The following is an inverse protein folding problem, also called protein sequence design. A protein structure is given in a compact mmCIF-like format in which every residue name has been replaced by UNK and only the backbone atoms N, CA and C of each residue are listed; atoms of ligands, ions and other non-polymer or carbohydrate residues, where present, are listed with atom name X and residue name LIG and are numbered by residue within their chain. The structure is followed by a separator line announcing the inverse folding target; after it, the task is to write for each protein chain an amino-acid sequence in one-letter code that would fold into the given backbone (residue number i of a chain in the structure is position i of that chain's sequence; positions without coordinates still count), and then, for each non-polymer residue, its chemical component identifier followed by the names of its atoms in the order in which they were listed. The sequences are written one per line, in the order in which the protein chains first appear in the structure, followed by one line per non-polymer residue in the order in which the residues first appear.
data_IF_484628718130
#
_entry.id   IF_484628718130
#
_cell.length_a   1.000
_cell.length_b   1.000
_cell.length_c   1.000
_cell.angle_alpha   90.00
_cell.angle_beta   90.00
_cell.angle_gamma   90.00
#
_symmetry.space_group_name_H-M   'P 1'
#
loop_
_entity.id
_entity.type
_entity.pdbx_description
1 polymer ?
#
# COMPACT_ATOMS: atom_id res chain seq x y z
N UNK A 1 25.25 -1.22 22.44
CA UNK A 1 25.03 -2.39 21.44
C UNK A 1 24.39 -2.41 20.50
N UNK A 2 23.02 -1.36 20.36
CA UNK A 2 22.50 -0.92 19.62
C UNK A 2 22.69 -0.48 18.38
N UNK A 3 24.02 0.64 18.65
CA UNK A 3 24.42 1.51 17.21
C UNK A 3 25.36 0.92 16.68
N UNK A 4 26.28 0.05 16.88
CA UNK A 4 27.48 -0.84 16.45
C UNK A 4 26.46 -1.67 16.03
N UNK A 5 24.86 -2.37 16.02
CA UNK A 5 24.62 -3.20 14.97
C UNK A 5 23.69 -2.83 14.27
N UNK A 6 23.35 -1.03 14.48
CA UNK A 6 23.15 -0.37 13.05
C UNK A 6 23.96 -0.59 12.03
N UNK A 7 25.06 0.60 12.48
CA UNK A 7 26.00 0.71 11.82
C UNK A 7 26.53 -1.12 10.75
N UNK A 8 26.88 -1.82 11.46
CA UNK A 8 27.03 -3.11 10.44
C UNK A 8 25.36 -3.44 9.94
N UNK A 9 24.74 -2.85 10.03
CA UNK A 9 23.43 -3.52 8.89
C UNK A 9 23.83 -2.90 7.98
N UNK A 10 23.84 -1.33 7.94
CA UNK A 10 24.09 -0.44 6.99
C UNK A 10 25.10 -0.99 5.79
N UNK A 11 26.46 -1.52 6.93
CA UNK A 11 27.63 -1.98 5.77
C UNK A 11 26.95 -2.99 4.84
N UNK A 12 26.26 -3.93 5.36
CA UNK A 12 25.80 -5.35 4.85
C UNK A 12 25.02 -4.87 3.81
N UNK A 13 24.39 -3.87 3.96
CA UNK A 13 23.36 -3.30 2.94
C UNK A 13 24.30 -2.53 1.75
N UNK A 14 25.22 -1.37 2.77
CA UNK A 14 26.02 -1.25 1.29
C UNK A 14 26.26 -1.89 0.30
N UNK A 15 27.12 -2.85 0.69
CA UNK A 15 27.82 -4.06 0.04
C UNK A 15 26.92 -5.12 -0.81
N UNK A 16 26.15 -5.38 0.36
CA UNK A 16 25.31 -6.49 -0.33
C UNK A 16 24.25 -6.08 -1.36
N UNK A 17 24.54 -5.46 -2.14
CA UNK A 17 23.86 -5.40 -3.48
C UNK A 17 24.52 -4.27 -5.11
N UNK A 18 24.70 -5.02 -5.95
CA UNK A 18 25.39 -4.13 -7.21
C UNK A 18 23.91 -3.88 -7.84
N UNK A 19 23.38 -2.48 -8.05
CA UNK A 19 22.72 -2.29 -8.90
C UNK A 19 23.24 -1.62 -10.35
N UNK A 20 22.55 -2.18 -11.65
CA UNK A 20 23.31 -1.50 -12.98
C UNK A 20 21.24 -1.28 -13.22
N UNK A 21 21.10 0.07 -13.36
CA UNK A 21 20.33 0.47 -14.34
C UNK A 21 20.40 0.42 -15.95
N UNK A 22 19.28 -0.35 -15.83
CA UNK A 22 19.40 -0.97 -17.66
C UNK A 22 18.26 -0.06 -18.64
N UNK A 23 17.22 0.70 -18.57
CA UNK A 23 16.68 1.33 -19.11
C UNK A 23 15.17 0.65 -18.48
N UNK A 24 15.07 -0.32 -17.82
CA UNK A 24 13.52 -0.83 -17.18
C UNK A 24 12.97 0.23 -16.17
N UNK A 25 11.78 0.28 -16.26
CA UNK A 25 10.70 1.10 -15.59
C UNK A 25 10.84 0.61 -14.34
N UNK A 26 10.97 1.41 -13.46
CA UNK A 26 11.08 1.10 -11.91
C UNK A 26 9.36 0.87 -11.34
N UNK A 27 8.97 0.22 -10.44
CA UNK A 27 7.67 0.03 -9.91
C UNK A 27 7.29 1.21 -8.59
N UNK A 28 6.78 1.98 -8.69
CA UNK A 28 5.82 2.54 -7.49
C UNK A 28 4.61 1.93 -7.24
N UNK A 29 5.30 1.21 -5.79
CA UNK A 29 3.87 0.71 -5.30
C UNK A 29 3.42 1.72 -4.24
N UNK A 30 2.21 2.11 -4.22
CA UNK A 30 1.35 3.00 -3.52
C UNK A 30 0.25 2.92 -2.67
N UNK A 31 0.44 2.46 -1.55
CA UNK A 31 -0.62 2.03 -0.49
C UNK A 31 -0.50 2.81 0.88
N UNK A 32 -1.77 2.06 1.62
CA UNK A 32 -2.44 2.09 2.83
C UNK A 32 -1.51 1.06 3.86
N UNK A 33 -0.88 1.90 4.60
CA UNK A 33 -0.34 1.24 5.31
C UNK A 33 -1.48 -0.13 6.26
N UNK A 34 -1.00 -1.35 6.26
CA UNK A 34 -1.85 -2.31 6.39
C UNK A 34 -2.76 -3.03 5.61
N UNK A 35 -2.38 -2.68 4.06
CA UNK A 35 -3.47 -2.55 2.91
C UNK A 35 -2.91 -3.73 2.65
N UNK A 36 -1.79 -4.78 2.90
CA UNK A 36 -1.09 -5.41 2.21
C UNK A 36 -0.10 -5.25 1.44
N UNK A 37 0.92 -4.17 1.18
CA UNK A 37 2.15 -3.38 0.54
C UNK A 37 2.73 -4.83 0.80
N UNK A 38 3.26 -4.98 1.93
CA UNK A 38 4.19 -5.97 2.17
C UNK A 38 4.63 -7.31 1.27
N UNK A 39 3.39 -7.87 1.25
CA UNK A 39 2.63 -8.78 0.45
C UNK A 39 2.82 -8.70 -0.89
N UNK A 40 2.45 -7.21 -1.69
CA UNK A 40 2.49 -6.83 -2.84
C UNK A 40 3.50 -7.02 -3.05
N UNK A 41 4.10 -6.03 -2.57
CA UNK A 41 6.06 -5.82 -2.77
C UNK A 41 6.50 -6.89 -2.78
N UNK A 42 6.22 -8.11 -2.36
CA UNK A 42 7.25 -9.06 -2.41
C UNK A 42 6.50 -10.66 -3.86
N UNK A 43 5.68 -10.28 -4.07
CA UNK A 43 5.38 -10.76 -5.32
C UNK A 43 5.97 -10.54 -6.19
N UNK A 44 5.53 -8.60 -5.79
CA UNK A 44 6.44 -8.08 -7.39
C UNK A 44 8.18 -8.40 -7.38
N UNK A 45 8.75 -8.41 -6.30
CA UNK A 45 10.00 -8.35 -6.11
C UNK A 45 10.62 -9.86 -5.93
N UNK A 46 9.34 -10.85 -6.57
CA UNK A 46 10.06 -12.53 -6.67
C UNK A 46 10.71 -12.41 -7.96
N UNK A 47 10.31 -11.63 -9.12
CA UNK A 47 11.04 -11.29 -10.49
C UNK A 47 12.60 -11.69 -10.03
N UNK A 48 13.55 -11.82 -10.84
CA UNK A 48 14.49 -12.35 -11.30
C UNK A 48 15.34 -10.75 -11.26
N UNK A 49 16.28 -10.20 -10.48
CA UNK A 49 16.64 -9.00 -10.49
C UNK A 49 16.45 -7.70 -9.89
N UNK A 50 15.25 -8.19 -9.43
CA UNK A 50 14.47 -6.72 -8.57
C UNK A 50 15.46 -7.23 -7.30
N UNK A 51 15.50 -5.30 -6.46
CA UNK A 51 15.21 -5.15 -4.93
C UNK A 51 14.36 -4.51 -5.04
N UNK A 52 14.12 -4.16 -3.84
CA UNK A 52 12.95 -2.97 -3.06
C UNK A 52 13.52 -2.08 -2.23
N UNK A 53 12.66 -1.12 -2.16
CA UNK A 53 12.84 0.45 -0.65
C UNK A 53 11.77 0.15 -0.01
N UNK A 54 11.86 -1.00 0.91
CA UNK A 54 10.36 -0.69 1.70
C UNK A 54 9.55 0.71 2.96
N UNK A 55 9.23 1.09 2.40
CA UNK A 55 9.06 2.72 2.86
C UNK A 55 9.86 3.11 3.20
N UNK A 56 10.68 4.23 2.02
CA UNK A 56 11.52 5.16 2.27
C UNK A 56 11.17 6.24 3.09
N UNK A 57 9.71 6.65 3.06
CA UNK A 57 9.27 7.94 3.66
C UNK A 57 8.78 7.60 5.36
N UNK A 58 9.31 6.51 6.07
CA UNK A 58 8.76 5.87 7.51
C UNK A 58 9.78 6.55 8.33
N UNK A 59 9.19 7.62 8.87
CA UNK A 59 10.26 7.97 9.82
C UNK A 59 10.75 7.34 10.95
N UNK A 60 10.05 6.03 11.69
CA UNK A 60 10.13 5.13 12.53
C UNK A 60 11.31 3.86 11.95
N UNK A 61 11.95 4.32 10.83
CA UNK A 61 12.71 3.44 10.23
C UNK A 61 14.57 3.90 10.50
N UNK A 62 15.22 3.25 11.32
CA UNK A 62 16.52 3.76 11.59
C UNK A 62 17.26 4.24 10.47
N UNK A 63 17.21 3.13 9.30
CA UNK A 63 17.28 3.84 8.04
C UNK A 63 17.19 5.51 7.20
N UNK A 64 16.26 5.47 7.09
CA UNK A 64 15.04 6.77 7.10
C UNK A 64 15.66 7.75 7.90
N UNK A 65 15.80 7.47 8.94
CA UNK A 65 16.49 8.32 10.28
C UNK A 65 18.07 9.28 9.86
N UNK A 66 18.29 7.82 9.43
CA UNK A 66 20.04 8.25 9.37
C UNK A 66 20.14 8.70 7.49
N UNK A 67 19.03 8.58 6.66
CA UNK A 67 19.38 9.34 5.45
C UNK A 67 18.85 10.90 6.11
N UNK A 68 17.97 11.37 7.30
CA UNK A 68 18.17 12.72 7.61
C UNK A 68 17.27 13.31 6.44
N UNK A 69 16.24 13.00 5.38
CA UNK A 69 15.57 13.49 4.62
C UNK A 69 14.08 14.16 4.74
N UNK A 70 13.48 13.33 6.15
CA UNK A 70 12.32 13.62 6.83
C UNK A 70 12.64 13.33 8.07
N UNK A 71 12.22 14.00 9.17
CA UNK A 71 12.23 13.92 10.44
C UNK A 71 10.77 14.31 11.02
N UNK A 72 9.52 14.38 10.59
CA UNK A 72 8.12 14.33 11.22
C UNK A 72 7.20 13.84 9.81
N UNK A 73 6.06 13.56 9.94
CA UNK A 73 5.00 12.86 9.33
C UNK A 73 4.81 14.32 8.50
N UNK A 74 4.92 15.59 9.15
CA UNK A 74 4.21 16.43 8.54
C UNK A 74 4.93 17.38 7.12
N UNK A 75 5.95 16.65 7.28
CA UNK A 75 6.78 17.49 6.24
C UNK A 75 5.96 16.20 4.25
N UNK A 76 5.70 15.35 4.81
CA UNK A 76 5.23 14.84 3.62
C UNK A 76 3.75 14.94 3.43
N UNK A 77 3.23 15.89 3.95
CA UNK A 77 2.17 16.67 3.48
C UNK A 77 2.41 17.85 2.65
N UNK A 78 1.21 17.59 1.92
CA UNK A 78 0.95 19.10 0.79
C UNK A 78 1.65 20.48 1.04
N UNK A 79 0.87 21.06 2.60
CA UNK A 79 1.19 21.92 2.83
C UNK A 79 2.52 22.30 3.86
N UNK A 80 3.50 21.37 3.42
CA UNK A 80 4.18 21.45 3.62
C UNK A 80 5.94 22.14 2.94
N UNK A 81 5.41 22.00 1.26
CA UNK A 81 6.09 22.88 0.54
C UNK A 81 7.48 21.32 -0.16
N UNK A 82 7.52 20.67 0.28
CA UNK A 82 8.58 19.60 0.15
C UNK A 82 8.72 18.77 -1.00
N UNK A 83 7.51 18.64 -1.75
CA UNK A 83 7.96 17.92 -2.85
C UNK A 83 8.60 17.43 -3.69
N UNK A 84 9.52 19.01 -3.95
CA UNK A 84 10.65 18.68 -4.82
C UNK A 84 11.95 17.61 -4.25
N UNK A 85 12.17 17.83 -3.09
CA UNK A 85 13.10 17.03 -2.23
C UNK A 85 12.68 15.56 -2.36
N UNK A 86 11.79 15.61 -1.64
CA UNK A 86 11.06 13.86 -1.81
C UNK A 86 10.76 12.97 -3.01
N UNK A 87 10.76 14.05 -3.99
CA UNK A 87 11.07 13.29 -5.89
C UNK A 87 12.54 13.25 -5.87
N UNK A 88 13.46 14.12 -5.40
CA UNK A 88 14.51 13.77 -5.61
C UNK A 88 15.13 13.14 -4.79
N UNK A 89 15.15 12.85 -3.61
CA UNK A 89 15.24 11.82 -3.15
C UNK A 89 14.71 10.13 -3.85
N UNK A 90 13.92 10.04 -3.89
CA UNK A 90 13.42 8.90 -5.03
C UNK A 90 14.23 8.92 -6.38
N UNK A 91 14.39 9.59 -6.78
CA UNK A 91 15.34 9.62 -7.73
C UNK A 91 17.17 9.16 -7.45
N UNK A 92 17.39 9.66 -6.31
CA UNK A 92 18.50 9.14 -5.48
C UNK A 92 18.61 8.20 -5.28
N UNK A 93 16.91 7.01 -4.68
CA UNK A 93 17.19 5.96 -4.15
C UNK A 93 17.59 5.37 -5.61
N UNK A 94 16.55 5.76 -6.83
CA UNK A 94 16.95 4.74 -8.23
C UNK A 94 18.64 4.53 -8.72
N UNK A 95 19.18 5.63 -8.18
CA UNK A 95 20.35 6.15 -8.98
C UNK A 95 21.37 5.21 -7.95
N UNK A 96 21.24 4.89 -7.04
CA UNK A 96 21.72 3.87 -6.15
C UNK A 96 22.38 4.84 -4.89
N UNK A 97 22.07 6.10 -5.11
CA UNK A 97 22.85 6.61 -3.70
C UNK A 97 23.20 6.58 -2.53
N UNK A 98 21.93 6.01 -1.85
CA UNK A 98 21.61 5.67 -0.41
C UNK A 98 21.78 4.15 -0.19
N UNK A 99 23.16 3.89 -0.35
CA UNK A 99 23.34 1.78 -0.72
C UNK A 99 23.13 1.24 0.31
N UNK A 100 22.99 1.84 2.06
CA UNK A 100 22.76 1.96 3.25
C UNK A 100 21.06 1.10 3.43
N UNK A 101 20.31 1.77 2.25
CA UNK A 101 18.96 1.75 2.35
C UNK A 101 18.38 0.54 1.17
N UNK A 102 19.45 -0.10 1.19
CA UNK A 102 19.33 -1.66 0.22
C UNK A 102 18.46 -2.63 1.11
N UNK A 103 17.64 -3.54 0.71
CA UNK A 103 17.44 -4.71 1.59
C UNK A 103 18.31 -5.20 2.08
N UNK A 104 18.65 -6.13 3.88
CA UNK A 104 19.49 -6.56 3.76
C UNK A 104 19.56 -7.61 3.35
N UNK A 105 20.97 -8.34 3.11
CA UNK A 105 21.09 -9.95 2.45
C UNK A 105 20.56 -10.99 2.98
N UNK A 106 20.13 -10.95 4.12
CA UNK A 106 19.17 -12.59 4.48
C UNK A 106 17.83 -11.99 4.18
N UNK A 107 17.35 -11.50 3.60
CA UNK A 107 16.04 -10.30 3.39
C UNK A 107 15.48 -11.61 2.49
N UNK A 108 14.27 -12.10 2.33
CA UNK A 108 13.45 -12.65 1.44
C UNK A 108 13.58 -12.14 -0.04
N UNK A 109 13.39 -12.86 -1.03
CA UNK A 109 13.81 -12.10 -2.34
C UNK A 109 15.22 -10.77 -2.66
N UNK A 110 16.34 -11.11 -1.58
CA UNK A 110 17.03 -10.52 -1.75
C UNK A 110 17.97 -10.91 -3.08
N UNK A 111 18.59 -9.95 -3.86
CA UNK A 111 19.33 -10.49 -4.92
C UNK A 111 21.46 -9.35 -5.11
N UNK A 112 22.15 -10.30 -4.82
CA UNK A 112 23.27 -9.66 -5.18
C UNK A 112 23.43 -8.47 -6.31
N UNK A 113 22.98 -8.84 -7.35
CA UNK A 113 22.99 -7.93 -8.66
C UNK A 113 21.28 -7.80 -9.25
N UNK A 114 20.78 -6.63 -9.39
CA UNK A 114 19.80 -5.97 -9.45
C UNK A 114 19.76 -4.68 -10.86
N UNK A 115 18.84 -5.11 -11.80
CA UNK A 115 18.53 -3.62 -12.44
C UNK A 115 17.01 -2.99 -12.16
N UNK A 116 16.42 -3.62 -11.64
CA UNK A 116 14.97 -2.90 -11.53
C UNK A 116 14.39 -2.88 -9.76
N UNK A 117 14.00 -1.64 -9.64
CA UNK A 117 13.59 -1.87 -8.06
C UNK A 117 11.69 -1.45 -8.18
N UNK A 118 11.33 -1.79 -6.60
CA UNK A 118 9.97 -1.84 -6.65
C UNK A 118 10.04 -0.88 -5.05
N UNK A 119 8.98 0.57 -5.28
CA UNK A 119 9.44 1.41 -4.33
C UNK A 119 8.13 1.20 -3.63
N UNK A 120 7.88 0.88 -2.11
CA UNK A 120 6.81 0.62 -0.95
C UNK A 120 6.43 1.82 -0.47
N UNK A 121 5.69 2.63 -1.34
CA UNK A 121 4.95 4.09 -0.68
C UNK A 121 3.71 3.75 0.25
N UNK A 122 3.57 4.09 1.71
CA UNK A 122 2.76 4.74 2.18
C UNK A 122 2.16 6.53 2.74
N UNK A 123 2.77 6.96 1.76
CA UNK A 123 2.45 8.49 1.82
C UNK A 123 2.96 8.91 -0.02
N UNK A 124 2.81 10.21 0.15
CA UNK A 124 3.05 11.57 -1.04
C UNK A 124 1.80 11.22 -2.06
N UNK A 125 0.62 10.33 -1.52
CA UNK A 125 -0.34 10.72 -2.51
C UNK A 125 -0.68 11.80 -3.52
N UNK A 126 -0.14 12.65 -2.69
CA UNK A 126 -0.22 13.89 -3.92
C UNK A 126 0.61 14.73 -4.81
N UNK A 127 1.94 13.36 -4.78
CA UNK A 127 3.08 13.58 -5.51
C UNK A 127 2.65 12.40 -6.57
N UNK A 128 1.71 11.63 -6.34
CA UNK A 128 1.75 10.11 -7.44
C UNK A 128 1.82 10.97 -8.92
N UNK A 129 1.56 11.74 -10.06
CA UNK A 129 1.60 12.38 -11.11
C UNK A 129 3.56 12.58 -10.69
N UNK A 130 3.77 13.12 -10.21
CA UNK A 130 4.44 14.00 -10.63
C UNK A 130 6.22 13.13 -9.58
N UNK A 131 6.13 12.19 -9.47
CA UNK A 131 6.54 10.79 -8.87
C UNK A 131 6.52 10.15 -10.85
N UNK A 132 5.55 9.40 -11.07
CA UNK A 132 5.39 9.09 -12.56
C UNK A 132 6.30 9.88 -13.44
N UNK A 133 6.02 10.97 -13.62
CA UNK A 133 6.37 11.55 -14.34
C UNK A 133 8.35 11.92 -14.29
N UNK A 134 8.47 12.27 -13.01
CA UNK A 134 9.85 12.99 -12.43
C UNK A 134 11.05 11.32 -12.40
N UNK A 135 10.31 10.32 -12.04
CA UNK A 135 10.98 9.30 -11.65
C UNK A 135 11.15 7.82 -12.80
N UNK A 136 10.45 8.26 -13.91
CA UNK A 136 9.99 7.40 -15.06
C UNK A 136 10.01 6.28 -14.52
N UNK A 137 8.74 6.28 -13.68
CA UNK A 137 8.14 5.10 -13.09
C UNK A 137 6.61 4.06 -14.10
N UNK A 138 6.40 2.98 -13.41
CA UNK A 138 5.02 2.60 -13.25
C UNK A 138 4.89 2.78 -11.67
N UNK A 139 3.22 3.52 -11.90
CA UNK A 139 2.16 3.26 -10.65
C UNK A 139 1.22 2.12 -10.60
N UNK A 140 1.91 1.28 -9.59
CA UNK A 140 0.91 0.29 -8.70
C UNK A 140 0.14 1.25 -7.71
N UNK A 141 -0.98 1.15 -7.39
CA UNK A 141 -1.94 1.48 -7.00
C UNK A 141 -2.63 0.40 -5.83
N UNK A 142 -2.41 -0.10 -4.64
CA UNK A 142 -2.68 -1.43 -4.01
C UNK A 142 -3.64 -0.85 -2.87
N UNK A 143 -5.25 -1.23 -3.30
CA UNK A 143 -6.18 -1.30 -2.61
C UNK A 143 -6.43 -2.27 -1.73
N UNK A 144 -7.47 -2.05 -0.13
CA UNK A 144 -7.49 -2.59 0.38
C UNK A 144 -9.14 -2.42 1.36
N UNK A 145 -10.04 -3.05 1.69
CA UNK A 145 -11.40 -3.08 2.10
C UNK A 145 -10.87 -1.87 3.31
N UNK A 146 -11.76 -0.85 3.35
CA UNK A 146 -11.56 -0.24 4.98
C UNK A 146 -11.62 -0.56 5.93
N UNK A 147 -12.21 -1.64 6.37
CA UNK A 147 -12.86 -2.05 7.37
C UNK A 147 -11.49 -2.93 7.73
N UNK A 148 -11.11 -3.81 7.45
CA UNK A 148 -9.48 -4.94 7.85
C UNK A 148 -8.41 -4.07 7.96
N UNK A 149 -8.43 -3.22 6.74
CA UNK A 149 -7.43 -1.60 6.72
C UNK A 149 -7.27 -1.44 8.46
N UNK A 150 -8.52 -1.09 8.40
CA UNK A 150 -8.75 0.03 10.00
C UNK A 150 -8.46 -0.86 10.89
N UNK A 151 -8.91 -2.67 11.24
CA UNK A 151 -8.78 -3.09 12.61
C UNK A 151 -7.51 -3.86 12.69
N UNK A 152 -6.81 -3.59 11.93
CA UNK A 152 -5.31 -3.86 11.57
C UNK A 152 -4.23 -2.53 12.05
N UNK A 153 -4.41 -1.44 12.51
CA UNK A 153 -3.95 -0.38 12.82
C UNK A 153 -4.69 0.24 14.66
N UNK A 154 -3.17 0.61 14.68
CA UNK A 154 -3.64 0.95 16.24
C UNK A 154 -3.16 2.43 16.29
N UNK A 155 -2.70 2.96 15.23
CA UNK A 155 -2.49 4.20 14.95
C UNK A 155 -2.70 4.99 13.80
N UNK A 156 -3.08 6.37 13.96
CA UNK A 156 -3.20 7.33 12.69
C UNK A 156 -2.58 8.42 12.04
N UNK A 157 -0.50 8.35 12.29
CA UNK A 157 0.13 9.24 12.65
C UNK A 157 0.12 10.50 11.82
N UNK A 158 -0.65 10.54 10.63
CA UNK A 158 -0.88 11.64 9.31
C UNK A 158 -2.21 12.08 9.90
N UNK A 159 -3.15 11.72 10.34
CA UNK A 159 -4.70 12.04 10.42
C UNK A 159 -5.03 13.63 10.97
N UNK A 160 -4.30 13.91 11.85
CA UNK A 160 -4.01 15.12 12.03
C UNK A 160 -3.74 16.14 11.36
N UNK A 161 -2.87 15.73 10.47
CA UNK A 161 -2.42 16.84 9.77
C UNK A 161 -3.38 16.72 8.33
N UNK A 162 -3.49 15.60 7.43
CA UNK A 162 -4.99 15.19 7.04
C UNK A 162 -5.89 16.04 7.44
N UNK A 163 -6.38 16.24 8.59
CA UNK A 163 -7.65 17.62 9.13
C UNK A 163 -7.32 18.59 9.11
N UNK A 164 -6.03 18.93 9.33
CA UNK A 164 -5.89 20.76 9.28
C UNK A 164 -4.84 20.60 8.11
N UNK A 165 -4.94 20.15 7.06
CA UNK A 165 -4.37 20.53 5.52
C UNK A 165 -5.30 21.41 4.71
N UNK A 166 -4.63 22.32 4.47
CA UNK A 166 -5.19 23.72 3.51
C UNK A 166 -5.54 22.94 2.51
N UNK A 167 -4.33 22.50 1.66
CA UNK A 167 -4.52 21.80 0.59
C UNK A 167 -5.83 20.61 0.19
N UNK A 168 -6.02 19.84 1.21
CA UNK A 168 -7.16 18.54 1.14
C UNK A 168 -8.25 19.42 1.18
N UNK A 169 -8.50 20.72 2.28
CA UNK A 169 -9.55 21.15 2.49
C UNK A 169 -10.44 22.09 1.17
N UNK A 170 -9.27 22.86 0.63
CA UNK A 170 -9.53 23.83 -0.55
C UNK A 170 -10.32 23.13 -2.35
N UNK A 171 -9.20 21.66 -1.71
CA UNK A 171 -9.03 21.20 -3.05
C UNK A 171 -10.25 19.84 -3.68
N UNK A 172 -10.43 19.43 -2.43
CA UNK A 172 -11.05 17.82 -2.19
C UNK A 172 -12.33 17.82 -1.57
N UNK A 173 -12.51 19.01 -0.56
CA UNK A 173 -14.18 18.82 0.46
C UNK A 173 -14.34 20.11 0.82
N UNK A 174 -15.38 20.27 0.99
CA UNK A 174 -16.91 21.38 1.28
C UNK A 174 -17.07 21.51 2.45
N UNK A 175 -16.98 22.64 2.83
CA UNK A 175 -17.42 23.51 4.28
C UNK A 175 -18.17 22.37 4.62
N UNK A 176 -19.19 22.13 4.71
CA UNK A 176 -19.85 20.40 4.94
C UNK A 176 -19.07 19.67 5.33
N UNK A 177 -18.35 18.75 4.53
CA UNK A 177 -17.98 17.87 4.34
C UNK A 177 -16.23 18.17 5.54
N UNK A 178 -15.44 19.30 6.00
CA UNK A 178 -14.90 19.86 6.29
C UNK A 178 -15.44 19.67 7.61
N UNK A 179 -16.73 20.26 7.81
CA UNK A 179 -17.17 20.62 9.34
C UNK A 179 -17.42 19.21 9.80
N UNK A 180 -18.11 17.99 9.57
CA UNK A 180 -18.46 16.66 9.68
C UNK A 180 -17.38 15.81 10.11
N UNK A 181 -16.14 16.04 9.19
CA UNK A 181 -15.31 15.02 9.41
C UNK A 181 -13.85 15.81 10.27
N UNK A 182 -14.24 16.82 10.98
CA UNK A 182 -13.90 17.65 11.96
C UNK A 182 -14.67 17.13 13.43
N UNK A 183 -16.12 17.00 13.58
CA UNK A 183 -16.82 16.20 14.26
C UNK A 183 -15.86 15.07 14.40
N UNK A 184 -16.18 13.63 13.61
CA UNK A 184 -15.58 12.70 13.49
C UNK A 184 -14.51 12.33 14.43
N UNK A 185 -13.48 13.23 13.94
CA UNK A 185 -12.14 13.54 14.36
C UNK A 185 -11.98 13.63 15.85
N UNK A 186 -13.17 14.82 16.62
CA UNK A 186 -12.69 15.05 17.94
C UNK A 186 -13.73 14.27 18.50
N UNK A 187 -14.73 13.91 18.37
CA UNK A 187 -15.31 12.87 18.90
C UNK A 187 -16.29 11.80 18.49
N UNK A 188 -15.38 11.58 17.47
CA UNK A 188 -15.38 9.44 17.05
C UNK A 188 -14.82 8.50 17.63
N UNK A 189 -14.80 7.49 17.88
CA UNK A 189 -14.50 6.11 18.10
C UNK A 189 -13.05 6.55 17.12
N UNK A 190 -11.84 5.30 17.66
CA UNK A 190 -10.42 4.52 17.00
C UNK A 190 -11.12 4.25 15.67
N UNK A 191 -11.97 3.45 15.57
CA UNK A 191 -12.76 2.66 14.30
C UNK A 191 -12.71 3.94 13.40
N UNK A 192 -13.71 4.74 13.86
CA UNK A 192 -14.10 6.05 13.06
C UNK A 192 -12.80 6.47 12.81
N UNK A 193 -12.05 7.15 13.19
CA UNK A 193 -11.17 7.86 13.25
C UNK A 193 -10.06 7.07 11.81
N UNK A 194 -10.22 5.58 12.28
CA UNK A 194 -9.19 4.60 11.32
C UNK A 194 -9.87 4.72 9.57
N UNK A 195 -10.96 4.83 10.19
CA UNK A 195 -12.06 5.42 8.46
C UNK A 195 -11.50 6.73 7.92
N UNK A 196 -11.75 7.40 8.82
CA UNK A 196 -11.35 9.02 8.33
C UNK A 196 -9.74 8.73 7.32
N UNK A 197 -8.81 8.05 7.67
CA UNK A 197 -7.27 7.84 7.91
C UNK A 197 -7.59 7.32 6.51
N UNK A 198 -8.26 6.71 5.96
CA UNK A 198 -8.08 5.68 5.25
C UNK A 198 -8.90 6.35 3.91
N UNK A 199 -9.65 7.30 4.37
CA UNK A 199 -10.30 8.29 3.43
C UNK A 199 -9.07 8.84 2.79
N UNK A 200 -8.60 9.75 3.60
CA UNK A 200 -7.86 10.65 3.26
C UNK A 200 -6.83 10.17 2.59
N UNK A 201 -6.09 8.61 3.21
CA UNK A 201 -4.96 8.31 2.33
C UNK A 201 -5.38 7.60 0.85
N UNK A 202 -6.65 7.08 0.36
CA UNK A 202 -7.33 6.94 -0.68
C UNK A 202 -7.51 8.06 -1.97
N UNK A 203 -8.01 9.47 -1.04
CA UNK A 203 -8.81 10.25 -1.89
C UNK A 203 -8.75 10.99 -3.13
N UNK A 204 -7.35 11.22 -3.34
CA UNK A 204 -6.56 11.17 -4.55
C UNK A 204 -6.56 10.25 -5.41
N UNK A 205 -6.17 9.53 -4.91
CA UNK A 205 -6.02 8.14 -6.18
C UNK A 205 -7.58 7.74 -6.45
N UNK A 206 -8.34 7.13 -6.09
CA UNK A 206 -9.71 6.90 -6.11
C UNK A 206 -10.90 8.21 -6.96
N UNK A 207 -10.30 8.98 -6.59
CA UNK A 207 -11.16 10.32 -6.90
C UNK A 207 -10.88 10.85 -8.86
N UNK A 208 -9.49 10.30 -9.18
CA UNK A 208 -9.03 10.67 -10.09
C UNK A 208 -8.80 9.62 -11.11
N UNK A 209 -9.21 7.68 -10.30
CA UNK A 209 -9.14 6.72 -10.92
C UNK A 209 -9.48 6.49 -12.84
N UNK A 210 -10.37 7.17 -12.90
CA UNK A 210 -9.95 6.81 -14.34
C UNK A 210 -9.46 7.74 -15.22
N UNK A 211 -9.12 8.59 -14.54
CA UNK A 211 -8.12 9.63 -15.77
C UNK A 211 -7.08 9.58 -15.28
N UNK A 212 -6.37 8.76 -14.73
CA UNK A 212 -4.87 8.51 -15.05
C UNK A 212 -4.70 6.71 -15.50
N UNK A 213 -3.49 6.38 -15.86
CA UNK A 213 -3.15 5.03 -16.38
C UNK A 213 -2.36 4.56 -15.32
N UNK A 214 -2.56 4.79 -13.56
CA UNK A 214 -1.77 4.04 -12.69
C UNK A 214 -2.69 2.72 -12.72
N UNK A 215 -1.77 1.46 -12.33
CA UNK A 215 -2.73 0.40 -12.38
C UNK A 215 -3.48 -0.11 -11.19
N UNK A 216 -4.36 -0.03 -10.99
CA UNK A 216 -5.32 -0.40 -9.71
C UNK A 216 -5.36 -2.11 -9.43
N UNK A 217 -5.05 -2.07 -8.13
CA UNK A 217 -5.11 -3.75 -7.83
C UNK A 217 -5.67 -3.34 -6.23
N UNK A 218 -6.94 -4.67 -5.95
CA UNK A 218 -7.05 -4.59 -4.91
C UNK A 218 -6.81 -5.75 -4.21
N UNK A 219 -6.60 -5.53 -2.81
CA UNK A 219 -6.12 -7.25 -1.98
C UNK A 219 -6.86 -8.41 -1.92
N UNK A 220 -8.23 -7.60 -2.34
CA UNK A 220 -9.32 -8.85 -2.10
C UNK A 220 -9.54 -9.20 -3.86
N UNK A 221 -8.89 -8.80 -4.83
CA UNK A 221 -9.02 -9.26 -6.25
C UNK A 221 -7.71 -10.25 -6.56
N UNK A 222 -6.61 -9.73 -5.89
CA UNK A 222 -5.02 -10.42 -6.49
C UNK A 222 -5.47 -11.81 -4.94
N UNK A 223 -5.91 -11.57 -4.24
CA UNK A 223 -6.32 -12.71 -3.36
C UNK A 223 -6.93 -14.14 -3.77
N UNK A 224 -8.49 -13.69 -4.80
CA UNK A 224 -9.77 -14.20 -4.53
C UNK A 224 -9.32 -14.71 -6.12
N UNK A 225 -9.00 -14.10 -7.42
CA UNK A 225 -8.14 -14.08 -8.51
C UNK A 225 -6.82 -14.13 -8.87
N UNK A 226 -5.87 -14.69 -7.46
CA UNK A 226 -4.93 -14.61 -7.89
C UNK A 226 -3.92 -14.77 -9.45
N UNK A 227 -4.05 -15.80 -10.12
CA UNK A 227 -3.33 -15.97 -11.20
C UNK A 227 -3.87 -14.90 -12.39
N UNK A 228 -4.76 -14.40 -12.58
CA UNK A 228 -5.74 -13.94 -13.77
C UNK A 228 -5.16 -12.31 -13.39
N UNK A 229 -4.74 -12.42 -11.88
CA UNK A 229 -4.21 -10.81 -11.30
C UNK A 229 -2.75 -10.61 -12.04
N UNK A 230 -2.18 -11.51 -11.46
CA UNK A 230 -1.12 -11.75 -11.80
C UNK A 230 -0.37 -11.58 -13.51
N UNK A 231 -0.89 -12.37 -14.21
CA UNK A 231 -0.95 -12.33 -15.62
C UNK A 231 -1.17 -10.67 -16.29
N UNK A 232 -2.18 -10.33 -15.62
CA UNK A 232 -2.58 -8.88 -15.67
C UNK A 232 -1.27 -7.90 -15.45
N UNK A 233 -0.56 -8.14 -14.05
CA UNK A 233 0.46 -7.07 -13.50
C UNK A 233 1.28 -7.85 -14.13
N UNK A 234 1.87 -8.95 -14.95
CA UNK A 234 3.15 -8.89 -15.60
C UNK A 234 2.63 -8.62 -16.98
N UNK A 235 2.11 -8.83 -17.62
CA UNK A 235 2.00 -8.11 -18.97
C UNK A 235 1.76 -6.28 -19.04
N UNK A 236 1.46 -5.92 -18.20
CA UNK A 236 1.37 -4.32 -18.02
C UNK A 236 2.47 -3.93 -17.45
N UNK A 237 3.60 -4.25 -16.33
CA UNK A 237 4.70 -3.78 -15.88
C UNK A 237 5.45 -4.88 -16.44
N UNK A 238 5.91 -5.82 -17.74
CA UNK A 238 6.77 -6.39 -18.42
C UNK A 238 7.57 -6.95 -17.51
N UNK A 239 6.81 -7.75 -16.83
CA UNK A 239 7.79 -8.81 -15.85
C UNK A 239 7.67 -10.29 -16.20
N UNK A 240 8.78 -10.85 -15.93
CA UNK A 240 9.57 -12.12 -16.90
C UNK A 240 9.03 -13.02 -16.50
N UNK A 241 8.66 -13.04 -14.93
CA UNK A 241 7.78 -14.63 -14.45
C UNK A 241 6.94 -14.52 -13.56
N UNK A 242 5.65 -14.62 -14.17
CA UNK A 242 4.38 -14.72 -13.53
C UNK A 242 4.38 -15.64 -13.02
N UNK A 243 5.26 -17.23 -13.14
CA UNK A 243 5.16 -18.41 -11.99
C UNK A 243 5.39 -18.00 -10.77
N UNK A 244 6.77 -17.13 -10.76
CA UNK A 244 7.02 -16.81 -9.14
C UNK A 244 6.06 -15.89 -8.83
N UNK A 245 5.42 -14.74 -9.17
CA UNK A 245 4.18 -14.07 -8.64
C UNK A 245 3.27 -14.57 -8.55
N UNK A 246 2.77 -15.97 -8.95
CA UNK A 246 1.76 -16.82 -8.38
C UNK A 246 2.25 -17.56 -7.35
N UNK A 247 2.83 -18.17 -7.24
CA UNK A 247 3.57 -19.04 -6.50
C UNK A 247 3.97 -18.10 -4.80
N UNK A 248 4.25 -17.22 -4.55
CA UNK A 248 4.46 -15.32 -3.87
C UNK A 248 3.02 -15.45 -3.46
N UNK A 249 2.18 -15.36 -4.01
CA UNK A 249 0.35 -14.82 -3.35
C UNK A 249 0.43 -16.11 -2.79
N UNK A 250 0.62 -17.25 -2.85
CA UNK A 250 0.65 -18.25 -1.87
C UNK A 250 1.58 -18.12 -1.03
N UNK A 251 2.60 -17.43 -0.69
CA UNK A 251 3.26 -17.53 0.19
C UNK A 251 3.15 -16.12 1.41
N UNK A 252 2.52 -16.69 2.77
CA UNK A 252 2.62 -15.48 4.24
C UNK A 252 3.41 -14.14 3.99
N UNK A 253 3.28 -13.33 3.62
CA UNK A 253 4.16 -12.05 3.99
C UNK A 253 4.98 -12.06 5.05
N UNK A 254 6.09 -11.87 5.20
CA UNK A 254 7.51 -11.87 6.09
C UNK A 254 7.07 -11.03 7.29
N UNK A 255 5.95 -10.44 6.89
CA UNK A 255 5.59 -9.14 8.51
C UNK A 255 4.19 -9.98 8.98
N UNK A 256 4.00 -11.30 8.80
CA UNK A 256 2.88 -11.47 9.18
C UNK A 256 3.00 -12.05 10.32
N UNK A 257 2.75 -11.48 11.83
CA UNK A 257 3.19 -11.86 12.86
C UNK A 257 2.48 -13.25 13.40
N UNK A 258 2.85 -14.48 13.56
CA UNK A 258 2.37 -15.47 13.76
C UNK A 258 1.36 -15.69 14.82
N UNK A 259 1.47 -14.66 15.88
CA UNK A 259 0.56 -14.89 17.00
C UNK A 259 -1.09 -14.16 16.99
N UNK A 260 -1.43 -14.29 15.46
CA UNK A 260 -2.63 -14.25 15.11
C UNK A 260 -3.35 -15.62 14.81
N UNK A 261 -3.52 -16.27 15.86
CA UNK A 261 -3.70 -17.72 15.58
C UNK A 261 -5.19 -18.09 14.83
N UNK A 262 -6.10 -16.82 14.23
CA UNK A 262 -6.95 -16.85 13.44
C UNK A 262 -6.63 -16.91 12.17
N UNK A 263 -5.78 -16.54 11.83
CA UNK A 263 -5.42 -16.98 10.49
C UNK A 263 -4.34 -17.86 10.61
N UNK A 264 -3.91 -18.36 11.03
CA UNK A 264 -2.81 -19.52 10.74
C UNK A 264 -4.11 -20.71 10.74
N UNK A 265 -5.24 -20.29 11.74
CA UNK A 265 -5.69 -22.11 11.56
C UNK A 265 -7.03 -21.85 9.97
N UNK A 266 -7.18 -20.62 9.46
CA UNK A 266 -7.60 -20.65 8.14
C UNK A 266 -6.81 -21.12 6.65
N UNK A 267 -5.38 -20.82 7.23
CA UNK A 267 -4.17 -21.53 6.56
C UNK A 267 -4.15 -22.76 6.44
N UNK A 268 -4.50 -23.06 7.51
CA UNK A 268 -4.18 -25.08 7.92
C UNK A 268 -5.42 -25.62 6.67
N UNK A 269 -6.49 -24.55 6.29
CA UNK A 269 -7.80 -25.42 5.22
C UNK A 269 -7.17 -25.79 4.32
N UNK A 270 -7.20 -27.21 3.37
CA UNK A 270 -7.04 -27.79 2.29
C UNK A 270 -7.74 -27.40 1.05
N UNK A 271 -8.86 -26.49 1.28
CA UNK A 271 -10.02 -25.81 0.33
C UNK A 271 -9.16 -24.19 -0.22
N UNK A 272 -8.31 -24.38 -1.15
CA UNK A 272 -7.83 -23.19 -1.08
C UNK A 272 -8.91 -22.01 -1.84
N UNK A 273 -9.94 -21.98 -2.42
CA UNK A 273 -10.72 -21.10 -2.72
C UNK A 273 -11.89 -20.75 -1.28
N UNK A 274 -11.90 -21.82 -0.39
CA UNK A 274 -12.86 -21.77 1.05
C UNK A 274 -11.49 -20.59 1.88
N UNK A 275 -10.37 -21.05 1.78
CA UNK A 275 -9.47 -20.08 2.39
C UNK A 275 -8.79 -18.94 2.35
N UNK A 276 -8.79 -18.40 0.50
CA UNK A 276 -9.02 -17.10 0.53
C UNK A 276 -10.07 -16.37 0.46
N UNK A 277 -11.62 -17.19 0.39
CA UNK A 277 -13.10 -16.35 1.14
C UNK A 277 -12.56 -15.89 2.36
N UNK A 278 -12.59 -16.95 3.33
CA UNK A 278 -11.66 -16.61 4.42
C UNK A 278 -11.10 -15.59 4.99
N UNK A 279 -10.46 -15.65 4.04
CA UNK A 279 -9.12 -14.50 4.87
C UNK A 279 -9.71 -13.21 4.24
N UNK A 280 -10.10 -12.75 2.91
CA UNK A 280 -11.08 -11.53 2.81
C UNK A 280 -12.09 -11.41 3.83
N UNK A 281 -13.21 -12.38 4.69
CA UNK A 281 -14.15 -12.15 4.87
C UNK A 281 -13.90 -12.16 6.66
N UNK A 282 -13.32 -12.67 7.12
CA UNK A 282 -12.69 -12.61 8.78
C UNK A 282 -13.09 -11.45 9.79
N UNK A 283 -13.21 -10.48 8.83
CA UNK A 283 -13.58 -8.93 9.90
C UNK A 283 -14.73 -8.90 9.73
N UNK A 284 -15.59 -9.51 9.12
CA UNK A 284 -17.41 -9.39 9.19
C UNK A 284 -17.45 -9.73 10.87
N UNK A 285 -16.80 -10.82 11.29
CA UNK A 285 -17.29 -11.08 12.41
C UNK A 285 -16.45 -10.11 13.98
N UNK A 286 -16.04 -9.13 13.75
CA UNK A 286 -15.22 -8.73 14.86
C UNK A 286 -15.92 -7.43 14.88
N UNK A 287 -17.04 -6.68 13.95
CA UNK A 287 -17.69 -5.60 13.62
C UNK A 287 -18.83 -5.93 13.71
N UNK A 288 -19.65 -4.77 14.01
CA UNK A 288 -21.17 -4.72 13.80
C UNK A 288 -22.13 -4.31 12.87
N UNK A 289 -22.91 -4.66 12.55
CA UNK A 289 -23.70 -4.17 11.22
C UNK A 289 -23.92 -2.17 11.25
N UNK A 290 -24.01 -1.40 13.02
CA UNK A 290 -23.79 -0.33 13.09
C UNK A 290 -22.86 0.26 12.16
N UNK A 291 -21.66 -0.31 12.85
CA UNK A 291 -20.04 -0.15 12.51
C UNK A 291 -19.93 0.23 11.00
N UNK A 292 -20.33 -1.10 10.70
CA UNK A 292 -20.40 -1.32 9.47
C UNK A 292 -20.86 0.07 8.20
N UNK A 293 -22.30 -0.09 8.95
CA UNK A 293 -22.63 1.31 7.76
C UNK A 293 -22.32 2.42 8.22
N UNK A 294 -21.74 2.94 9.30
CA UNK A 294 -20.98 4.33 9.68
C UNK A 294 -19.92 4.11 8.68
N UNK A 295 -18.58 3.11 8.69
CA UNK A 295 -17.88 3.11 7.81
C UNK A 295 -18.07 3.48 6.63
N UNK A 296 -19.44 3.29 5.27
CA UNK A 296 -20.02 3.69 4.51
C UNK A 296 -20.64 5.08 3.94
N UNK A 297 -21.26 5.27 5.69
CA UNK A 297 -21.63 6.40 5.42
C UNK A 297 -20.40 7.95 5.35
N UNK A 298 -19.03 7.13 6.34
CA UNK A 298 -17.78 8.01 6.15
C UNK A 298 -17.15 8.13 4.69
N UNK A 299 -16.92 7.01 4.27
CA UNK A 299 -16.75 6.88 2.82
C UNK A 299 -17.66 7.80 1.56
N UNK A 300 -18.86 7.99 1.86
CA UNK A 300 -19.91 8.73 1.43
C UNK A 300 -19.72 10.81 2.02
N UNK A 301 -18.90 10.79 2.67
CA UNK A 301 -18.96 11.94 3.09
C UNK A 301 -17.35 12.58 2.59
N UNK A 302 -16.73 11.60 1.85
CA UNK A 302 -15.79 12.27 0.89
C UNK A 302 -16.29 11.52 -0.60
N UNK A 303 -16.91 11.38 -0.87
CA UNK A 303 -17.86 11.03 -2.18
C UNK A 303 -16.84 9.68 -2.72
N UNK A 304 -16.36 8.78 -1.67
CA UNK A 304 -15.96 7.45 -1.92
C UNK A 304 -17.69 6.45 -2.45
N UNK A 305 -16.86 5.78 -3.19
CA UNK A 305 -18.29 4.44 -3.70
C UNK A 305 -17.16 3.02 -3.72
N UNK A 306 -16.43 3.48 -3.93
CA UNK A 306 -15.30 2.06 -4.56
C UNK A 306 -15.55 0.59 -3.62
N UNK A 307 -16.30 0.99 -2.45
CA UNK A 307 -16.47 -0.55 -1.77
C UNK A 307 -18.01 0.12 -0.90
N UNK A 308 -18.91 -0.83 -0.98
CA UNK A 308 -20.36 -0.83 -0.19
C UNK A 308 -20.89 -1.71 0.74
N UNK A 309 -21.15 -1.52 1.38
CA UNK A 309 -22.47 -2.00 2.27
C UNK A 309 -22.49 -3.68 2.04
N UNK A 310 -22.33 -4.49 2.81
CA UNK A 310 -22.28 -5.94 2.41
C UNK A 310 -21.48 -6.31 1.40
N UNK A 311 -20.50 -5.59 0.90
CA UNK A 311 -19.53 -5.86 -0.59
C UNK A 311 -18.49 -6.65 0.20
N UNK A 312 -17.57 -7.88 -0.75
CA UNK A 312 -16.32 -7.66 0.62
C UNK A 312 -14.85 -6.96 -0.52
N UNK A 313 -15.90 -7.11 -1.72
CA UNK A 313 -14.97 -6.61 -3.48
C UNK A 313 -15.03 -4.85 -3.64
N UNK A 314 -14.56 -4.43 -4.35
CA UNK A 314 -14.11 -3.18 -4.41
C UNK A 314 -15.45 -3.16 -6.35
N UNK A 315 -16.00 -1.84 -6.38
CA UNK A 315 -16.88 -1.73 -7.74
C UNK A 315 -16.19 -2.23 -8.78
N UNK A 316 -16.90 -2.81 -9.67
CA UNK A 316 -16.03 -2.72 -11.19
C UNK A 316 -15.41 -2.17 -11.78
N UNK A 317 -15.37 -0.57 -11.68
CA UNK A 317 -15.21 0.52 -12.01
C UNK A 317 -13.59 0.47 -12.02
N UNK A 318 -13.11 0.20 -10.89
CA UNK A 318 -11.97 -0.11 -9.87
C UNK A 318 -11.71 -0.84 -10.24
N UNK A 319 -11.81 -2.20 -11.19
CA UNK A 319 -11.29 -3.06 -11.24
C UNK A 319 -10.83 -3.11 -12.91
N UNK A 320 -9.23 -3.15 -13.29
CA UNK A 320 -9.22 -2.84 -14.51
C UNK A 320 -9.67 -4.39 -15.68
N UNK A 321 -10.45 -5.06 -14.82
CA UNK A 321 -11.12 -6.36 -16.16
C UNK A 321 -12.72 -6.37 -15.87
N UNK A 322 -13.04 -5.24 -16.71
CA UNK A 322 -14.18 -5.98 -17.06
C UNK A 322 -14.80 -7.01 -17.78
N UNK A 323 -14.35 -7.77 -17.69
CA UNK A 323 -15.10 -9.80 -17.86
C UNK A 323 -15.45 -10.24 -16.29
N UNK A 324 -16.93 -10.04 -16.76
CA UNK A 324 -18.02 -10.04 -15.63
C UNK A 324 -17.59 -11.79 -15.35
N UNK A 325 -16.80 -11.92 -14.07
CA UNK A 325 -17.36 -12.53 -13.10
C UNK A 325 -18.68 -12.46 -12.13
N UNK A 326 -19.33 -13.30 -12.76
CA UNK A 326 -20.73 -13.86 -11.59
C UNK A 326 -20.38 -13.94 -10.59
N UNK A 327 -19.83 -13.85 -9.38
CA UNK A 327 -19.64 -14.08 -8.24
C UNK A 327 -21.07 -14.36 -7.66
N UNK A 328 -21.32 -15.26 -7.91
CA UNK A 328 -23.16 -16.13 -7.40
C UNK A 328 -22.93 -15.91 -6.21
N UNK A 329 -23.80 -15.09 -5.28
CA UNK A 329 -23.68 -15.21 -3.63
C UNK A 329 -24.45 -16.85 -3.96
N UNK A 330 -23.52 -17.29 -3.84
CA UNK A 330 -24.48 -18.62 -2.81
C UNK A 330 -24.51 -18.15 -1.31
N UNK A 331 -25.46 -18.09 -1.21
CA UNK A 331 -25.80 -17.93 0.36
C UNK A 331 -26.01 -19.30 0.90
N UNK A 332 -25.55 -19.78 2.00
CA UNK A 332 -26.10 -21.15 2.59
C UNK A 332 -27.49 -20.83 2.53
#
# INVERSE_FOLDING_TARGET
MTIFREYIGFLLRSLGNIHVHRGHKDIFLFATARGGSTWMMEILASQPRFKYYDEPFNIRRPNVQHAGIIHEWRETMPDAGRGADLIHFLQDLQRNRFRFMNPAPFRRHHRLVTDRIVFKIHCLEHLINEVKESCDGQIVFLLRHPIPTTLSRHVFPRLDHFVASCHFQKNYLDETQVREIRKIHCGGTDFQRGILSWCFENLIQLRFADTHDWLFVTYEELLLNSEKTCRTLAERLSLPRVDTMIAAVNTPAANIKMSRQDTLNILKDSNEQKRKYALVTKWKDKISDADERRCFEILELFGLDVYRHNRIVAHDRYLHHADTVEIAAQRP
#
